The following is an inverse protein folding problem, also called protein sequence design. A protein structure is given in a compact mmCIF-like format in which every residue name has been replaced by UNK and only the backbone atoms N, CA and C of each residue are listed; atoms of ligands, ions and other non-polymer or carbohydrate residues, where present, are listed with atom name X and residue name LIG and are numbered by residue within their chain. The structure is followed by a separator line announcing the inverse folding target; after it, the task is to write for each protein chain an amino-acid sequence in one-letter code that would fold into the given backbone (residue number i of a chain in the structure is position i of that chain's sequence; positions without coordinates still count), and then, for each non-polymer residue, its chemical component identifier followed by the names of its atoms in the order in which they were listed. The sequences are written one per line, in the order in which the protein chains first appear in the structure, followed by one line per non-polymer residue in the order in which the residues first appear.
data_IF_173116015500
#
_entry.id   IF_173116015500
#
_cell.length_a   1.000
_cell.length_b   1.000
_cell.length_c   1.000
_cell.angle_alpha   90.00
_cell.angle_beta   90.00
_cell.angle_gamma   90.00
#
_symmetry.space_group_name_H-M   'P 1'
#
loop_
_entity.id
_entity.type
_entity.pdbx_description
1 polymer ?
#
# COMPACT_ATOMS: atom_id res chain seq x y z
N UNK A 1 28.48 -81.51 39.75
CA UNK A 1 28.45 -80.30 39.50
C UNK A 1 28.45 -79.64 37.75
N UNK A 2 28.02 -80.27 36.69
CA UNK A 2 28.37 -79.25 35.34
C UNK A 2 27.33 -78.40 35.00
N UNK A 3 27.88 -76.82 34.94
CA UNK A 3 26.95 -75.86 34.53
C UNK A 3 26.89 -76.02 33.13
N UNK A 4 26.14 -76.11 32.06
CA UNK A 4 25.69 -75.54 30.99
C UNK A 4 25.67 -74.37 31.00
N UNK A 5 26.16 -73.27 29.97
CA UNK A 5 26.33 -72.05 29.37
C UNK A 5 25.65 -72.44 27.53
N UNK A 6 23.99 -71.88 27.86
CA UNK A 6 23.45 -71.58 26.36
C UNK A 6 23.96 -70.35 25.89
N UNK A 7 24.42 -70.27 24.69
CA UNK A 7 25.13 -69.72 23.90
C UNK A 7 23.58 -69.62 22.88
N UNK A 8 23.18 -68.14 23.02
CA UNK A 8 22.18 -67.64 22.26
C UNK A 8 22.46 -67.17 21.12
N UNK A 9 22.76 -67.48 19.90
CA UNK A 9 23.29 -67.34 18.50
C UNK A 9 21.88 -65.63 17.90
N UNK A 10 21.60 -64.36 18.04
CA UNK A 10 20.82 -63.87 17.31
C UNK A 10 21.27 -63.49 15.88
N UNK A 11 20.83 -63.94 15.05
CA UNK A 11 20.81 -63.78 13.76
C UNK A 11 19.92 -62.40 13.50
N UNK A 12 21.09 -61.77 12.93
CA UNK A 12 20.03 -60.35 12.59
C UNK A 12 20.50 -60.23 11.45
N UNK A 13 19.33 -60.43 10.96
CA UNK A 13 18.41 -60.57 9.42
C UNK A 13 18.39 -59.09 8.48
N UNK A 14 19.60 -58.72 8.22
CA UNK A 14 20.08 -57.39 7.35
C UNK A 14 18.67 -57.33 6.38
N UNK A 15 17.70 -57.06 6.48
CA UNK A 15 16.86 -56.36 4.82
C UNK A 15 17.71 -56.01 4.30
N UNK A 16 18.24 -55.86 3.24
CA UNK A 16 18.57 -54.99 1.70
C UNK A 16 17.74 -54.53 1.53
N UNK A 17 16.99 -53.51 1.47
CA UNK A 17 15.96 -52.27 0.85
C UNK A 17 16.64 -51.92 -0.56
N UNK A 18 16.90 -52.78 -1.59
CA UNK A 18 17.10 -52.32 -2.48
C UNK A 18 16.69 -50.83 -2.93
N UNK A 19 17.19 -49.98 -3.52
CA UNK A 19 16.34 -48.85 -3.71
C UNK A 19 15.26 -49.17 -5.01
N UNK A 20 14.01 -48.92 -5.08
CA UNK A 20 13.53 -49.25 -6.64
C UNK A 20 14.32 -47.79 -7.32
N UNK A 21 14.65 -48.66 -8.22
CA UNK A 21 14.88 -47.45 -9.42
C UNK A 21 13.30 -46.76 -9.92
N UNK A 22 13.36 -45.29 -9.83
CA UNK A 22 12.13 -44.95 -10.18
C UNK A 22 12.02 -45.18 -11.46
N UNK A 23 11.19 -46.03 -12.29
CA UNK A 23 10.77 -45.97 -14.05
C UNK A 23 10.79 -44.55 -14.32
N UNK A 24 11.73 -43.88 -15.37
CA UNK A 24 11.29 -42.72 -16.02
C UNK A 24 10.55 -43.05 -17.31
N UNK A 25 8.79 -42.72 -16.87
CA UNK A 25 8.06 -42.39 -17.84
C UNK A 25 8.65 -41.47 -18.93
N UNK A 26 8.59 -42.26 -20.14
CA UNK A 26 8.73 -41.25 -21.15
C UNK A 26 7.78 -40.77 -21.71
N UNK A 27 7.58 -39.36 -21.70
CA UNK A 27 6.33 -38.45 -22.23
C UNK A 27 6.25 -38.84 -23.47
N UNK A 28 4.99 -39.65 -23.70
CA UNK A 28 4.72 -40.35 -25.32
C UNK A 28 3.44 -39.35 -26.53
N UNK A 29 2.28 -38.16 -25.39
CA UNK A 29 2.12 -37.47 -25.64
C UNK A 29 2.33 -36.24 -26.01
N UNK A 30 2.23 -35.65 -27.44
CA UNK A 30 3.06 -34.06 -27.54
C UNK A 30 2.23 -33.06 -27.29
N UNK A 31 3.10 -32.17 -26.51
CA UNK A 31 2.20 -30.77 -26.09
C UNK A 31 2.31 -30.10 -27.24
N UNK A 32 0.59 -29.74 -27.19
CA UNK A 32 0.52 -28.73 -27.73
C UNK A 32 1.28 -27.51 -27.99
N UNK A 33 1.41 -26.77 -29.53
CA UNK A 33 2.28 -25.12 -29.34
C UNK A 33 1.31 -24.02 -28.73
N UNK A 34 2.05 -23.41 -28.04
CA UNK A 34 1.00 -22.45 -27.05
C UNK A 34 0.74 -22.65 -25.77
N UNK A 35 0.81 -24.09 -25.38
CA UNK A 35 0.60 -24.99 -24.26
C UNK A 35 1.58 -24.79 -22.83
N UNK A 36 2.82 -25.04 -23.74
CA UNK A 36 4.10 -25.19 -23.19
C UNK A 36 5.01 -24.44 -23.31
N UNK A 37 5.00 -23.30 -21.84
CA UNK A 37 5.99 -22.59 -21.10
C UNK A 37 7.31 -22.86 -21.89
N UNK A 38 7.77 -21.37 -22.40
CA UNK A 38 9.14 -21.56 -23.50
C UNK A 38 10.12 -21.21 -22.10
N UNK A 39 11.35 -21.98 -22.74
CA UNK A 39 12.79 -22.02 -21.99
C UNK A 39 12.72 -20.58 -21.72
N UNK A 40 12.99 -19.44 -22.32
CA UNK A 40 13.32 -18.10 -22.44
C UNK A 40 12.21 -17.43 -22.83
N UNK A 41 11.83 -15.74 -22.41
CA UNK A 41 11.10 -15.06 -22.38
C UNK A 41 11.70 -13.54 -22.68
N UNK A 42 11.62 -13.12 -23.57
CA UNK A 42 12.31 -11.90 -23.88
C UNK A 42 11.22 -10.74 -23.19
N UNK A 43 11.68 -9.86 -22.13
CA UNK A 43 11.35 -8.48 -21.18
C UNK A 43 11.64 -7.69 -21.46
N UNK A 44 11.14 -6.78 -21.00
CA UNK A 44 11.58 -5.25 -20.31
C UNK A 44 13.09 -5.17 -19.31
N UNK A 45 12.75 -6.32 -18.60
CA UNK A 45 13.27 -6.24 -17.64
C UNK A 45 14.75 -7.44 -17.84
N UNK A 46 15.17 -7.59 -19.68
CA UNK A 46 15.73 -8.74 -19.58
C UNK A 46 15.06 -10.18 -20.23
N UNK A 47 16.01 -11.44 -20.28
CA UNK A 47 15.31 -12.44 -20.97
C UNK A 47 15.58 -13.30 -19.42
N UNK A 48 14.35 -13.62 -19.44
CA UNK A 48 13.69 -14.36 -18.15
C UNK A 48 13.54 -15.95 -19.34
N UNK A 49 15.14 -16.72 -17.98
CA UNK A 49 15.12 -17.93 -18.56
C UNK A 49 14.07 -18.99 -17.58
N UNK A 50 13.46 -20.17 -17.83
CA UNK A 50 12.86 -20.70 -17.12
C UNK A 50 13.35 -22.60 -18.12
N UNK A 51 13.28 -23.26 -16.55
CA UNK A 51 13.08 -24.89 -17.22
C UNK A 51 11.56 -25.58 -16.81
N UNK A 52 11.11 -26.00 -17.51
CA UNK A 52 10.02 -26.90 -17.55
C UNK A 52 8.76 -25.73 -16.47
N UNK A 53 9.08 -24.54 -17.06
CA UNK A 53 8.13 -23.68 -16.42
C UNK A 53 8.75 -22.93 -15.14
N UNK A 54 9.65 -23.75 -14.17
CA UNK A 54 10.33 -22.74 -13.32
C UNK A 54 11.40 -21.98 -13.57
N UNK A 55 11.59 -20.42 -12.90
CA UNK A 55 12.28 -19.99 -13.76
C UNK A 55 13.80 -20.37 -12.91
N UNK A 56 14.76 -19.84 -13.52
CA UNK A 56 16.24 -19.92 -13.07
C UNK A 56 16.55 -19.18 -11.47
N UNK A 57 17.39 -18.96 -10.79
CA UNK A 57 17.88 -18.39 -9.26
C UNK A 57 17.79 -16.82 -10.20
N UNK A 58 19.14 -16.38 -11.31
CA UNK A 58 18.62 -15.57 -11.51
C UNK A 58 17.74 -14.43 -11.95
N UNK A 59 16.58 -15.52 -12.90
CA UNK A 59 15.30 -14.98 -13.00
C UNK A 59 13.95 -14.73 -11.92
N UNK A 60 14.69 -15.17 -11.08
CA UNK A 60 13.66 -15.33 -10.11
C UNK A 60 14.31 -13.80 -9.45
N UNK A 61 15.44 -13.47 -8.77
CA UNK A 61 16.05 -12.45 -8.39
C UNK A 61 16.03 -11.24 -8.80
N UNK A 62 15.89 -11.39 -10.63
CA UNK A 62 15.66 -10.30 -11.53
C UNK A 62 13.88 -9.97 -11.28
N UNK A 63 12.61 -10.95 -11.45
CA UNK A 63 11.90 -10.63 -11.30
C UNK A 63 11.01 -9.98 -9.84
N UNK A 64 12.31 -10.25 -8.72
CA UNK A 64 11.91 -10.12 -7.45
C UNK A 64 12.44 -8.46 -7.42
N UNK A 65 13.50 -8.20 -8.08
CA UNK A 65 13.92 -6.84 -7.79
C UNK A 65 13.16 -5.96 -8.78
N UNK A 66 12.32 -6.24 -10.01
CA UNK A 66 11.55 -5.54 -10.90
C UNK A 66 10.47 -5.49 -9.89
N UNK A 67 9.80 -6.12 -9.16
CA UNK A 67 8.64 -5.92 -8.13
C UNK A 67 8.77 -4.90 -6.97
N UNK A 68 10.01 -5.25 -6.61
CA UNK A 68 10.37 -4.37 -5.20
C UNK A 68 10.72 -2.86 -6.11
N UNK A 69 11.33 -2.63 -7.53
CA UNK A 69 11.21 -1.61 -7.53
C UNK A 69 9.83 -0.69 -8.26
N UNK A 70 8.32 -1.59 -8.60
CA UNK A 70 7.22 -1.38 -8.95
C UNK A 70 6.58 -0.48 -7.60
N UNK A 71 6.83 -1.56 -6.93
CA UNK A 71 6.32 -1.26 -5.43
C UNK A 71 6.81 0.09 -4.89
N UNK A 72 8.09 0.53 -4.56
CA UNK A 72 8.94 1.70 -4.69
C UNK A 72 8.26 2.78 -5.29
N UNK A 73 8.30 2.82 -6.48
CA UNK A 73 7.39 3.76 -7.54
C UNK A 73 6.50 3.51 -6.93
N UNK A 74 5.00 2.89 -6.79
CA UNK A 74 3.62 3.01 -6.46
C UNK A 74 3.90 3.60 -5.18
N UNK A 75 4.52 3.30 -3.77
CA UNK A 75 4.41 3.83 -2.74
C UNK A 75 5.13 5.73 -2.92
N UNK A 76 6.12 5.71 -3.61
CA UNK A 76 6.08 7.12 -3.71
C UNK A 76 4.96 7.93 -4.33
N UNK A 77 4.43 6.97 -5.33
CA UNK A 77 3.59 8.05 -6.01
C UNK A 77 2.42 8.16 -5.02
N UNK A 78 2.07 6.93 -4.46
CA UNK A 78 0.87 7.51 -3.36
C UNK A 78 1.31 8.09 -2.47
N UNK A 79 2.52 8.58 -1.58
CA UNK A 79 2.75 9.00 -0.97
C UNK A 79 2.76 10.45 -0.97
N UNK A 80 2.43 10.86 -2.23
CA UNK A 80 2.84 12.66 -2.80
C UNK A 80 1.90 13.09 -2.41
N UNK A 81 0.43 13.12 -2.43
CA UNK A 81 -0.61 13.90 -1.22
C UNK A 81 -0.08 14.11 0.27
N UNK A 82 0.03 13.11 0.83
CA UNK A 82 0.79 13.28 2.23
C UNK A 82 1.82 14.26 2.29
N UNK A 83 2.74 13.93 1.54
CA UNK A 83 4.21 14.61 1.72
C UNK A 83 3.29 16.09 1.47
N UNK A 84 2.77 16.41 0.22
CA UNK A 84 2.26 17.95 0.12
C UNK A 84 1.45 18.30 1.33
N UNK A 85 0.73 17.07 1.82
CA UNK A 85 -0.58 18.19 2.88
C UNK A 85 0.51 18.40 3.94
N UNK A 86 1.39 17.60 4.62
CA UNK A 86 2.40 17.99 5.52
C UNK A 86 3.23 18.89 5.54
N UNK A 87 3.79 19.68 4.10
CA UNK A 87 4.19 20.89 4.18
C UNK A 87 3.08 21.73 3.98
N UNK A 88 2.26 21.68 3.76
CA UNK A 88 0.93 22.87 4.07
C UNK A 88 1.10 23.21 5.03
N UNK A 89 0.60 21.75 5.80
CA UNK A 89 0.30 21.80 7.52
C UNK A 89 1.24 23.13 8.08
N UNK A 90 3.19 22.58 7.87
CA UNK A 90 4.03 23.24 8.04
C UNK A 90 4.06 24.22 8.09
N UNK A 91 3.37 24.53 7.01
CA UNK A 91 3.75 26.68 6.38
C UNK A 91 2.36 27.40 6.84
N UNK A 92 1.23 26.70 7.05
CA UNK A 92 0.22 27.39 7.94
C UNK A 92 0.28 27.55 9.39
N UNK A 93 1.19 26.56 10.00
CA UNK A 93 0.91 26.71 11.53
C UNK A 93 2.13 27.52 11.49
N UNK A 94 3.04 28.46 11.21
CA UNK A 94 3.71 29.64 11.01
C UNK A 94 2.42 30.65 11.85
N UNK A 95 1.01 30.29 11.19
CA UNK A 95 0.62 31.41 11.66
C UNK A 95 -0.59 31.20 12.95
N UNK A 96 -0.44 29.65 13.47
CA UNK A 96 -0.83 29.31 14.55
C UNK A 96 -1.18 28.22 14.29
N UNK A 97 -1.89 27.28 15.89
CA UNK A 97 -1.85 26.20 15.94
C UNK A 97 -2.94 25.59 15.41
N UNK A 98 -2.84 24.27 14.67
CA UNK A 98 -4.14 23.20 14.64
C UNK A 98 -5.03 23.42 15.35
N UNK A 99 -6.74 23.56 15.07
CA UNK A 99 -8.12 23.64 15.52
C UNK A 99 -8.43 24.93 15.31
N UNK A 100 -7.56 25.89 15.98
CA UNK A 100 -7.65 27.20 16.37
C UNK A 100 -7.09 28.37 15.35
N UNK A 101 -6.48 28.26 13.94
CA UNK A 101 -6.35 28.91 13.53
C UNK A 101 -7.06 28.43 12.05
N UNK A 102 -7.41 29.36 11.47
CA UNK A 102 -7.88 29.31 9.95
C UNK A 102 -7.39 30.43 9.46
N UNK A 103 -6.83 30.26 8.51
CA UNK A 103 -5.86 31.18 7.35
C UNK A 103 -6.82 31.39 6.50
N UNK A 104 -6.84 32.61 6.34
CA UNK A 104 -7.99 33.20 5.44
C UNK A 104 -7.43 34.09 4.18
N UNK A 105 -7.22 33.60 2.64
CA UNK A 105 -6.38 35.04 2.22
C UNK A 105 -7.63 35.40 1.27
N UNK A 106 -7.86 36.51 1.65
CA UNK A 106 -8.39 38.15 0.79
C UNK A 106 -8.40 38.69 -0.33
N UNK A 107 -7.25 37.99 -0.76
CA UNK A 107 -6.96 38.02 -2.32
C UNK A 107 -7.17 36.50 -2.96
N UNK A 108 -7.21 36.84 -4.29
CA UNK A 108 -6.96 35.31 -5.03
C UNK A 108 -5.53 34.83 -4.96
N UNK A 109 -5.06 33.75 -5.08
CA UNK A 109 -3.81 32.80 -4.90
C UNK A 109 -3.54 33.46 -6.36
N UNK A 110 -2.07 33.44 -6.67
CA UNK A 110 -1.04 33.12 -7.82
C UNK A 110 -0.29 32.20 -8.03
N UNK A 111 0.45 32.22 -9.38
CA UNK A 111 1.44 30.84 -9.38
C UNK A 111 2.51 30.55 -8.53
N UNK A 112 2.56 31.99 -7.97
CA UNK A 112 3.75 31.88 -6.28
C UNK A 112 3.45 31.09 -5.29
N UNK A 113 1.92 30.91 -5.22
CA UNK A 113 1.12 30.24 -3.87
C UNK A 113 1.33 28.96 -4.47
N UNK A 114 2.06 28.37 -3.16
CA UNK A 114 2.55 26.75 -3.52
C UNK A 114 1.68 26.03 -2.56
N UNK A 115 0.08 25.50 -3.28
CA UNK A 115 -0.64 25.13 -2.78
C UNK A 115 -0.85 24.15 -4.08
N UNK A 116 -1.45 22.86 -3.90
CA UNK A 116 -1.73 21.61 -4.68
C UNK A 116 -3.51 22.07 -4.52
N UNK A 117 -3.53 21.96 -6.22
CA UNK A 117 -4.95 21.70 -6.29
C UNK A 117 -5.98 23.14 -6.32
N UNK A 118 -5.03 24.38 -5.95
CA UNK A 118 -5.54 26.16 -5.92
C UNK A 118 -5.77 26.50 -7.39
N UNK A 119 -7.12 27.58 -6.99
CA UNK A 119 -7.45 27.98 -8.48
C UNK A 119 -7.04 29.59 -7.94
N UNK A 120 -7.01 30.02 -9.23
CA UNK A 120 -6.99 31.51 -9.33
C UNK A 120 -8.04 32.39 -9.37
N UNK A 121 -9.34 31.79 -9.32
CA UNK A 121 -10.59 32.66 -8.95
C UNK A 121 -11.29 32.21 -7.77
N UNK A 122 -10.83 32.19 -7.30
CA UNK A 122 -11.74 31.85 -5.45
C UNK A 122 -10.96 32.17 -4.19
N UNK A 123 -11.50 32.90 -3.63
CA UNK A 123 -11.03 32.91 -1.98
C UNK A 123 -10.74 31.60 -1.20
N UNK A 124 -9.88 31.48 -0.79
CA UNK A 124 -9.26 30.75 0.64
C UNK A 124 -9.33 30.59 1.48
N UNK A 125 -10.40 29.81 2.60
CA UNK A 125 -9.89 29.96 3.84
C UNK A 125 -9.58 27.69 4.31
N UNK A 126 -8.43 27.79 5.20
CA UNK A 126 -7.91 26.83 5.49
C UNK A 126 -7.70 26.46 7.24
N UNK A 127 -8.20 25.44 7.60
CA UNK A 127 -7.48 25.17 8.70
C UNK A 127 -7.47 23.71 8.88
N UNK A 128 -6.22 23.45 9.83
CA UNK A 128 -6.28 22.01 10.15
C UNK A 128 -7.10 21.54 11.30
N UNK A 129 -7.36 20.41 10.68
CA UNK A 129 -8.42 19.85 12.06
C UNK A 129 -7.60 18.33 13.11
N UNK A 130 -6.94 18.60 14.08
CA UNK A 130 -5.84 17.57 14.71
C UNK A 130 -6.92 17.13 15.92
N UNK A 131 -7.36 15.75 15.88
CA UNK A 131 -8.73 14.95 16.60
C UNK A 131 -7.73 13.98 17.25
N UNK A 132 -6.46 13.75 17.07
CA UNK A 132 -5.40 13.06 17.93
C UNK A 132 -5.58 13.40 19.39
N UNK A 133 -6.09 14.12 20.05
CA UNK A 133 -6.32 14.21 21.38
C UNK A 133 -8.01 14.48 22.26
N UNK A 134 -8.98 13.98 20.74
CA UNK A 134 -10.31 13.80 21.04
C UNK A 134 -11.15 14.48 19.72
N UNK A 135 -12.17 14.59 20.02
CA UNK A 135 -13.60 14.53 19.41
C UNK A 135 -13.23 16.35 19.19
N UNK A 136 -13.73 16.89 17.86
CA UNK A 136 -13.65 18.45 17.49
C UNK A 136 -14.98 18.84 17.03
N UNK A 137 -15.91 20.35 17.22
CA UNK A 137 -16.37 20.45 17.08
C UNK A 137 -16.23 21.74 16.22
N UNK A 138 -16.68 21.55 14.77
CA UNK A 138 -16.21 23.08 13.83
C UNK A 138 -17.39 23.71 13.34
N UNK A 139 -17.71 24.55 13.49
CA UNK A 139 -18.38 25.16 12.96
C UNK A 139 -18.26 26.48 11.84
N UNK A 140 -19.31 26.26 11.07
CA UNK A 140 -18.86 26.34 9.58
C UNK A 140 -20.05 28.14 9.14
N UNK A 141 -19.35 28.66 9.02
CA UNK A 141 -20.17 30.36 8.86
C UNK A 141 -21.21 30.00 7.90
N UNK A 142 -22.06 30.48 7.41
CA UNK A 142 -23.17 30.77 6.00
C UNK A 142 -22.23 31.30 5.41
N UNK A 143 -23.26 30.60 3.76
CA UNK A 143 -22.91 30.68 2.18
C UNK A 143 -21.31 30.59 1.72
N UNK A 144 -20.77 29.71 3.16
CA UNK A 144 -19.49 29.02 2.46
C UNK A 144 -19.73 27.82 1.35
N UNK A 145 -18.79 27.71 0.36
CA UNK A 145 -18.31 26.73 -0.21
C UNK A 145 -17.12 25.57 0.31
N UNK A 146 -17.21 24.45 1.06
CA UNK A 146 -16.19 23.96 1.76
C UNK A 146 -16.33 22.22 1.37
N UNK A 147 -15.60 21.49 2.11
CA UNK A 147 -15.36 20.25 1.95
C UNK A 147 -14.29 19.78 3.67
N UNK A 148 -14.49 19.19 4.07
CA UNK A 148 -13.10 18.33 4.76
C UNK A 148 -12.94 17.10 4.21
N UNK A 149 -11.23 17.00 3.84
CA UNK A 149 -10.49 15.83 3.42
C UNK A 149 -9.19 15.56 4.38
N UNK A 150 -9.06 14.23 3.90
CA UNK A 150 -7.98 13.21 4.64
C UNK A 150 -6.13 13.77 4.32
N UNK A 151 -5.76 13.56 5.11
CA UNK A 151 -3.96 13.41 4.77
C UNK A 151 -3.57 13.31 3.63
N UNK A 152 -4.44 12.29 2.75
CA UNK A 152 -4.36 12.16 1.09
C UNK A 152 -5.36 12.67 0.13
N UNK A 153 -5.80 13.86 0.65
CA UNK A 153 -6.96 14.36 -0.24
C UNK A 153 -8.28 13.41 -0.31
N UNK A 154 -8.41 12.52 0.55
CA UNK A 154 -9.80 12.42 0.34
C UNK A 154 -10.99 12.55 0.80
N UNK A 155 -11.90 12.50 0.16
CA UNK A 155 -13.16 13.10 0.63
C UNK A 155 -13.31 12.64 1.95
N UNK A 156 -13.74 13.73 3.08
CA UNK A 156 -14.68 13.10 4.16
C UNK A 156 -16.02 13.62 4.65
N UNK A 157 -16.07 14.86 4.29
CA UNK A 157 -17.65 15.39 4.50
C UNK A 157 -17.56 16.86 3.41
N UNK A 158 -19.00 17.09 2.77
CA UNK A 158 -18.71 18.55 2.36
C UNK A 158 -19.57 19.06 3.15
N UNK A 159 -19.09 20.65 3.52
CA UNK A 159 -19.64 21.58 4.47
C UNK A 159 -20.15 22.86 3.38
N UNK A 160 -20.87 23.79 3.99
CA UNK A 160 -21.71 24.61 3.86
C UNK A 160 -22.55 24.64 2.40
N UNK A 161 -22.78 25.48 1.13
CA UNK A 161 -23.07 25.08 0.54
C UNK A 161 -23.99 23.69 -0.56
N UNK A 162 -22.99 22.71 -0.49
CA UNK A 162 -23.00 21.18 -0.51
C UNK A 162 -23.07 20.70 0.47
N UNK A 163 -23.15 20.87 1.86
CA UNK A 163 -23.37 20.30 2.82
C UNK A 163 -24.35 19.76 3.37
N UNK A 164 -24.16 18.94 4.87
CA UNK A 164 -25.66 19.07 5.47
C UNK A 164 -26.32 20.04 5.96
N UNK A 165 -25.47 21.16 6.08
CA UNK A 165 -26.19 22.77 6.62
C UNK A 165 -26.78 23.52 5.25
N UNK A 166 -26.92 23.25 4.19
CA UNK A 166 -27.10 23.65 2.52
C UNK A 166 -27.06 25.28 2.82
N UNK A 167 -25.94 25.75 3.01
CA UNK A 167 -25.35 26.51 3.54
C UNK A 167 -25.78 27.97 3.83
N UNK A 168 -26.66 26.99 5.33
CA UNK A 168 -27.54 27.84 6.02
C UNK A 168 -26.36 28.00 7.79
N UNK A 169 -25.11 27.39 7.27
CA UNK A 169 -24.30 27.15 8.35
C UNK A 169 -24.49 26.42 9.48
N UNK A 170 -23.25 25.75 10.08
CA UNK A 170 -24.16 24.43 10.86
C UNK A 170 -22.35 24.03 11.94
N UNK A 171 -23.16 23.28 12.85
CA UNK A 171 -21.86 22.58 13.45
C UNK A 171 -21.65 21.44 13.23
N UNK A 172 -20.36 20.78 13.20
CA UNK A 172 -20.08 19.34 12.83
C UNK A 172 -19.12 18.84 13.61
N UNK A 173 -19.33 17.64 14.21
CA UNK A 173 -18.85 17.19 15.20
C UNK A 173 -17.94 16.04 14.33
N UNK A 174 -16.90 16.26 14.17
CA UNK A 174 -15.76 15.46 14.10
C UNK A 174 -14.99 14.35 15.05
N UNK A 175 -15.14 13.15 14.61
CA UNK A 175 -14.78 12.03 15.76
C UNK A 175 -13.32 10.98 15.31
N UNK A 176 -12.23 11.16 16.24
CA UNK A 176 -11.23 10.47 15.92
C UNK A 176 -11.36 9.43 14.96
N UNK A 177 -10.97 8.62 14.37
CA UNK A 177 -10.92 6.92 13.67
C UNK A 177 -11.09 6.14 15.01
N UNK A 178 -12.04 5.32 15.28
CA UNK A 178 -12.44 4.52 16.47
C UNK A 178 -13.12 4.42 17.81
N UNK A 179 -13.45 5.88 17.74
CA UNK A 179 -13.82 6.92 18.93
C UNK A 179 -15.33 5.98 19.39
N UNK A 180 -15.49 5.92 20.34
CA UNK A 180 -16.68 4.80 21.23
C UNK A 180 -17.62 6.01 22.09
#
# INVERSE_FOLDING_TARGET
MRTLVLIAQLLVSSSFVMPAAAETYKMTTPIAPGIATPDEVETSIGTLKLHDGVPSDETTEAIYDNLDRSRALQAYLLGLPIVNQVAMRNALREYGPDNTTDVIWENLVDSKTVELTANDNTVYSFIWLDTTKGPLVVEIPPKVLGLIDDMWYRWVADVGITGEDHGKGGKYLILPPGYK
#
